data_IF_760293523996
#
_entry.id   IF_760293523996
#
_cell.length_a   1.000
_cell.length_b   1.000
_cell.length_c   1.000
_cell.angle_alpha   90.00
_cell.angle_beta   90.00
_cell.angle_gamma   90.00
#
_symmetry.space_group_name_H-M   'P 1'
#
loop_
_entity.id
_entity.type
_entity.pdbx_description
1 polymer ?
#
# COMPACT_ATOMS: atom_id res chain seq x y z
N UNK A 1 -29.77 -10.49 -13.40
CA UNK A 1 -29.29 -10.22 -11.62
C UNK A 1 -28.20 -9.90 -11.05
N UNK A 2 -27.73 -8.55 -10.61
CA UNK A 2 -26.85 -7.69 -9.89
C UNK A 2 -25.99 -9.26 -9.43
N UNK A 3 -24.51 -9.76 -9.35
CA UNK A 3 -23.54 -10.73 -8.68
C UNK A 3 -23.12 -9.73 -7.58
N UNK A 4 -23.41 -8.95 -7.06
CA UNK A 4 -22.81 -8.71 -5.98
C UNK A 4 -23.75 -7.76 -4.97
N UNK A 5 -23.12 -7.81 -3.88
CA UNK A 5 -24.46 -7.10 -2.85
C UNK A 5 -24.09 -5.37 -2.74
N UNK A 6 -25.35 -4.78 -2.70
CA UNK A 6 -25.64 -3.73 -2.92
C UNK A 6 -25.11 -2.68 -1.51
N UNK A 7 -25.17 -3.44 -0.52
CA UNK A 7 -25.18 -3.30 0.47
C UNK A 7 -25.88 -1.90 1.41
N UNK A 8 -26.64 -1.40 0.62
CA UNK A 8 -27.43 -0.79 0.89
C UNK A 8 -27.10 0.60 0.99
N UNK A 9 -26.39 1.05 -0.56
CA UNK A 9 -25.65 1.86 -0.61
C UNK A 9 -25.93 2.58 -2.62
N UNK A 10 -25.58 3.62 -2.97
CA UNK A 10 -25.56 4.07 -4.14
C UNK A 10 -24.36 2.93 -4.58
N UNK A 11 -24.16 3.46 -6.02
CA UNK A 11 -22.80 2.86 -6.63
C UNK A 11 -21.61 3.07 -6.35
N UNK A 12 -21.99 5.01 -6.04
CA UNK A 12 -20.22 5.18 -5.54
C UNK A 12 -20.05 5.07 -4.13
N UNK A 13 -21.16 5.22 -3.22
CA UNK A 13 -20.95 4.84 -1.98
C UNK A 13 -20.31 3.73 -1.51
N UNK A 14 -21.12 2.62 -2.07
CA UNK A 14 -20.40 1.27 -2.44
C UNK A 14 -19.09 1.08 -2.83
N UNK A 15 -18.43 1.81 -4.08
CA UNK A 15 -17.27 2.06 -4.32
C UNK A 15 -15.89 2.36 -3.52
N UNK A 16 -16.68 3.59 -3.23
CA UNK A 16 -15.67 4.10 -1.90
C UNK A 16 -15.27 3.04 -0.65
N UNK A 17 -16.82 2.43 0.12
CA UNK A 17 -16.64 1.55 1.38
C UNK A 17 -15.24 0.44 0.98
N UNK A 18 -15.87 -0.14 -0.36
CA UNK A 18 -15.24 -1.38 -0.63
C UNK A 18 -13.23 -0.64 -0.52
N UNK A 19 -13.23 0.59 -1.23
CA UNK A 19 -11.66 0.51 -1.91
C UNK A 19 -11.39 1.57 -0.03
N UNK A 20 -11.68 1.79 0.70
CA UNK A 20 -11.08 1.98 1.93
C UNK A 20 -10.94 0.81 2.92
N UNK A 21 -11.92 -0.31 2.29
CA UNK A 21 -11.80 -1.91 3.54
C UNK A 21 -10.67 -2.66 2.62
N UNK A 22 -10.70 -2.36 1.49
CA UNK A 22 -9.26 -3.44 0.89
C UNK A 22 -8.21 -2.76 0.79
N UNK A 23 -7.66 -0.92 1.06
CA UNK A 23 -6.91 -0.42 1.62
C UNK A 23 -6.34 -1.24 2.75
N UNK A 24 -7.22 -0.74 4.05
CA UNK A 24 -7.01 -1.33 4.97
C UNK A 24 -6.90 -2.66 5.46
N UNK A 25 -7.21 -3.61 4.50
CA UNK A 25 -6.78 -5.37 4.64
C UNK A 25 -5.49 -4.88 3.97
N UNK A 26 -5.05 -4.72 3.42
CA UNK A 26 -3.92 -4.80 2.59
C UNK A 26 -2.62 -4.04 3.58
N UNK A 27 -3.13 -3.00 4.14
CA UNK A 27 -2.25 -2.19 5.00
C UNK A 27 -1.66 -2.81 5.64
N UNK A 28 -2.79 -3.43 6.89
CA UNK A 28 -3.21 -3.88 8.53
C UNK A 28 -2.51 -5.14 8.36
N UNK A 29 -2.96 -6.18 7.05
CA UNK A 29 -2.96 -7.51 7.02
C UNK A 29 -4.09 -7.92 7.66
N UNK A 30 -5.13 -7.41 8.39
CA UNK A 30 -6.35 -8.03 9.41
C UNK A 30 -7.93 -6.61 9.37
N UNK A 31 -8.83 -6.57 9.41
CA UNK A 31 -9.81 -6.15 9.60
C UNK A 31 -10.91 -6.81 10.23
N UNK A 32 -11.44 -5.72 10.73
CA UNK A 32 -12.73 -6.16 11.93
C UNK A 32 -14.14 -5.60 10.90
N UNK A 33 -15.04 -6.07 10.25
CA UNK A 33 -16.22 -6.03 9.52
C UNK A 33 -17.19 -6.96 9.71
N UNK A 34 -18.54 -6.10 9.02
CA UNK A 34 -19.26 -7.34 8.47
C UNK A 34 -19.61 -8.65 7.87
N UNK A 35 -19.79 -9.85 7.83
CA UNK A 35 -19.39 -10.70 7.28
C UNK A 35 -20.21 -10.20 5.81
N UNK A 36 -21.23 -9.47 5.23
CA UNK A 36 -21.81 -9.43 4.17
C UNK A 36 -20.67 -8.43 3.49
N UNK A 37 -20.00 -7.26 3.78
CA UNK A 37 -18.51 -6.72 3.08
C UNK A 37 -17.22 -7.28 3.56
N UNK A 38 -17.37 -8.51 4.20
CA UNK A 38 -16.36 -9.37 4.02
C UNK A 38 -15.93 -10.28 2.75
N UNK A 39 -17.30 -10.50 2.54
CA UNK A 39 -17.36 -11.40 1.68
C UNK A 39 -16.85 -10.85 0.26
N UNK A 40 -17.54 -9.20 -0.36
CA UNK A 40 -17.11 -8.31 -1.30
C UNK A 40 -16.32 -8.03 -0.94
N UNK A 41 -15.34 -7.59 0.11
CA UNK A 41 -13.70 -6.96 0.03
C UNK A 41 -12.69 -8.26 -0.45
N UNK A 42 -13.16 -9.60 0.42
CA UNK A 42 -12.38 -10.60 -0.02
C UNK A 42 -12.41 -11.12 -1.37
N UNK A 43 -13.44 -10.99 -2.26
CA UNK A 43 -12.97 -11.12 -3.77
C UNK A 43 -12.08 -9.88 -4.66
N UNK A 44 -12.36 -8.86 -4.16
CA UNK A 44 -11.18 -7.85 -4.97
C UNK A 44 -9.89 -7.70 -4.11
N UNK A 45 -9.45 -8.02 -2.85
CA UNK A 45 -8.59 -8.05 -2.65
C UNK A 45 -7.60 -9.32 -2.59
N UNK A 46 -8.39 -11.16 -2.76
CA UNK A 46 -7.45 -12.17 -3.46
C UNK A 46 -7.29 -11.51 -5.11
N UNK A 47 -8.34 -10.76 -6.01
CA UNK A 47 -7.60 -10.54 -7.35
C UNK A 47 -6.76 -9.37 -7.33
N UNK A 48 -6.56 -8.44 -6.22
CA UNK A 48 -5.08 -7.68 -6.60
C UNK A 48 -3.95 -8.69 -6.43
N UNK A 49 -4.22 -9.43 -4.76
CA UNK A 49 -2.84 -10.34 -4.85
C UNK A 49 -2.44 -11.46 -5.94
N UNK A 50 -3.37 -11.48 -7.07
CA UNK A 50 -3.06 -12.86 -7.53
C UNK A 50 -2.87 -12.22 -9.12
N UNK A 51 -2.89 -11.02 -8.96
CA UNK A 51 -2.27 -10.01 -10.13
C UNK A 51 -0.79 -9.67 -9.44
N UNK A 52 -0.50 -9.34 -8.37
CA UNK A 52 0.97 -9.25 -7.79
C UNK A 52 1.50 -10.25 -8.30
N UNK A 53 0.96 -11.43 -7.45
CA UNK A 53 2.20 -12.74 -7.64
C UNK A 53 2.80 -12.90 -8.98
N UNK A 54 1.43 -12.65 -9.80
CA UNK A 54 1.36 -12.86 -11.38
C UNK A 54 2.86 -12.28 -12.01
N UNK A 55 3.00 -11.00 -11.42
CA UNK A 55 3.21 -10.16 -12.40
C UNK A 55 4.68 -9.07 -11.36
N UNK A 56 5.24 -10.35 -10.54
CA UNK A 56 6.20 -9.62 -9.52
C UNK A 56 7.45 -9.67 -9.81
N UNK A 57 8.07 -10.19 -10.71
CA UNK A 57 9.20 -10.74 -11.73
C UNK A 57 9.60 -10.53 -13.06
N UNK A 58 8.45 -9.35 -13.40
CA UNK A 58 8.19 -8.72 -14.80
C UNK A 58 8.47 -7.22 -14.40
N UNK A 59 9.67 -7.13 -14.20
CA UNK A 59 11.37 -5.93 -14.08
C UNK A 59 12.22 -6.03 -14.87
N UNK A 60 13.13 -5.14 -14.87
CA UNK A 60 14.46 -5.12 -15.77
C UNK A 60 14.94 -4.01 -14.56
N UNK A 61 16.28 -4.23 -14.47
CA UNK A 61 17.35 -3.59 -13.35
C UNK A 61 18.07 -2.45 -14.39
N UNK A 62 17.52 -0.74 -14.13
CA UNK A 62 18.22 -0.18 -14.77
C UNK A 62 19.11 0.80 -14.31
N UNK A 63 20.45 0.89 -14.44
CA UNK A 63 21.33 2.22 -13.56
C UNK A 63 20.99 3.65 -14.37
N UNK A 64 20.26 4.37 -13.47
CA UNK A 64 19.75 5.71 -13.80
C UNK A 64 20.97 6.63 -13.05
N UNK A 65 21.68 7.48 -13.88
CA UNK A 65 22.01 8.63 -13.01
C UNK A 65 21.09 9.75 -12.33
N UNK A 66 20.89 9.68 -11.20
CA UNK A 66 20.56 10.95 -10.15
C UNK A 66 21.19 11.18 -9.55
N UNK A 67 20.86 12.84 -9.72
CA UNK A 67 20.92 13.85 -8.90
C UNK A 67 21.10 14.10 -7.47
N UNK A 68 21.95 13.88 -6.82
CA UNK A 68 21.44 13.47 -4.65
C UNK A 68 22.15 14.78 -4.92
N UNK A 69 21.58 15.54 -3.76
CA UNK A 69 22.27 16.73 -2.77
C UNK A 69 23.50 16.03 -2.14
N UNK A 70 24.42 16.48 -2.35
CA UNK A 70 25.70 16.31 -1.02
C UNK A 70 25.34 16.73 0.58
N UNK A 71 25.65 15.87 1.26
CA UNK A 71 25.11 16.52 2.87
C UNK A 71 26.89 15.86 3.33
N UNK A 72 26.73 17.05 4.04
CA UNK A 72 28.23 17.34 5.57
C UNK A 72 27.79 15.81 6.45
N UNK A 73 29.12 15.83 7.18
CA UNK A 73 29.23 14.58 8.46
C UNK A 73 27.83 14.78 9.40
N UNK A 74 27.12 16.09 9.21
CA UNK A 74 26.52 16.32 10.12
C UNK A 74 24.59 16.06 9.58
N UNK A 75 24.53 15.40 8.34
CA UNK A 75 23.38 15.34 7.74
C UNK A 75 23.15 16.55 6.92
N UNK A 76 22.90 17.75 7.42
CA UNK A 76 22.84 18.93 6.35
C UNK A 76 23.53 18.79 4.93
N UNK A 77 22.44 19.66 4.00
CA UNK A 77 22.95 20.16 2.79
C UNK A 77 23.77 20.94 2.16
N UNK A 78 25.25 20.52 2.08
CA UNK A 78 26.29 21.34 1.57
C UNK A 78 25.39 22.53 0.42
N UNK A 79 26.18 23.70 0.70
CA UNK A 79 25.56 24.79 -0.14
C UNK A 79 26.93 25.40 -0.66
N UNK A 80 26.64 25.78 -2.20
CA UNK A 80 27.52 26.66 -2.65
C UNK A 80 27.13 27.74 -3.15
N UNK A 81 27.72 28.56 -3.19
CA UNK A 81 27.75 30.38 -3.38
C UNK A 81 27.70 30.37 -5.05
N UNK A 82 26.51 30.70 -5.63
CA UNK A 82 27.02 30.68 -6.98
C UNK A 82 26.54 32.10 -7.38
N UNK A 83 26.25 32.99 -8.04
CA UNK A 83 26.28 34.17 -8.45
C UNK A 83 25.93 35.08 -7.07
N UNK A 84 25.98 35.00 -5.93
CA UNK A 84 25.30 35.56 -4.84
C UNK A 84 24.28 35.24 -3.98
N UNK A 85 23.98 33.96 -4.59
CA UNK A 85 22.89 32.82 -3.99
C UNK A 85 23.37 31.54 -4.06
N UNK A 86 22.85 30.82 -2.12
CA UNK A 86 23.42 29.74 -1.73
C UNK A 86 22.20 29.03 -2.82
N UNK A 87 22.95 27.80 -3.65
CA UNK A 87 22.60 26.99 -4.36
C UNK A 87 22.88 25.39 -4.07
N UNK A 88 22.29 24.34 -3.69
CA UNK A 88 22.55 23.26 -2.98
C UNK A 88 23.48 22.46 -3.78
N UNK A 89 24.37 21.95 -3.48
CA UNK A 89 25.71 20.97 -4.28
C UNK A 89 25.15 19.43 -4.76
N UNK A 90 24.90 19.29 -5.85
CA UNK A 90 24.59 18.03 -6.08
C UNK A 90 25.57 17.11 -6.76
N UNK A 91 25.38 16.14 -6.58
CA UNK A 91 26.63 14.79 -7.37
C UNK A 91 25.82 14.18 -8.01
N UNK A 92 26.28 13.68 -9.65
CA UNK A 92 25.65 12.38 -9.95
C UNK A 92 26.03 11.27 -9.38
N UNK A 93 24.77 10.65 -8.64
CA UNK A 93 25.22 8.95 -8.84
C UNK A 93 24.14 8.00 -9.50
N UNK A 94 24.87 7.23 -9.64
CA UNK A 94 24.15 5.77 -10.82
C UNK A 94 24.02 4.82 -9.86
N UNK A 95 22.50 4.94 -9.90
CA UNK A 95 21.75 3.83 -8.94
C UNK A 95 20.77 2.83 -9.74
N UNK A 96 20.91 1.40 -9.58
CA UNK A 96 20.31 0.93 -9.93
C UNK A 96 18.58 1.01 -9.32
N UNK A 97 17.60 1.04 -10.06
CA UNK A 97 16.22 1.18 -9.90
C UNK A 97 15.37 0.03 -10.82
N UNK A 98 14.48 -0.48 -10.16
CA UNK A 98 13.45 -1.50 -11.06
C UNK A 98 12.77 -0.73 -11.61
N UNK A 99 12.79 -1.06 -13.00
CA UNK A 99 12.02 -0.42 -14.04
C UNK A 99 10.63 -1.47 -14.40
N UNK A 100 9.65 -0.92 -13.78
CA UNK A 100 8.63 -1.91 -14.49
C UNK A 100 8.70 -2.38 -16.14
N UNK A 101 8.23 -3.66 -16.36
CA UNK A 101 8.24 -3.90 -17.71
C UNK A 101 6.39 -3.33 -18.14
N UNK A 102 5.65 -3.75 -19.29
CA UNK A 102 4.12 -3.28 -19.75
C UNK A 102 3.71 -4.17 -18.98
N UNK A 103 3.50 -5.08 -18.45
CA UNK A 103 2.64 -6.04 -17.86
C UNK A 103 2.64 -5.31 -16.56
N UNK A 104 3.60 -5.42 -16.03
CA UNK A 104 3.53 -4.73 -14.70
C UNK A 104 3.10 -3.41 -14.30
N UNK A 105 3.53 -2.81 -15.41
CA UNK A 105 3.30 -1.63 -15.46
C UNK A 105 1.73 -1.11 -14.70
N UNK A 106 0.60 -2.21 -16.09
CA UNK A 106 -0.46 -2.52 -16.56
C UNK A 106 -1.21 -2.84 -14.95
N UNK A 107 -0.67 -3.53 -14.42
CA UNK A 107 -1.01 -4.87 -13.29
C UNK A 107 -1.14 -3.34 -12.36
N UNK A 108 0.28 -2.42 -11.87
CA UNK A 108 0.45 -1.28 -11.60
C UNK A 108 -0.66 -0.32 -11.38
N UNK A 109 -1.24 -0.26 -12.48
CA UNK A 109 -2.38 1.43 -12.71
C UNK A 109 -3.78 0.60 -12.45
N UNK A 110 -3.96 -1.19 -13.06
CA UNK A 110 -5.03 -1.39 -11.97
C UNK A 110 -5.46 -1.18 -11.00
N UNK A 111 -4.58 -1.87 -9.84
CA UNK A 111 -4.02 -1.89 -8.70
C UNK A 111 -4.42 -0.19 -8.01
N UNK A 112 -4.25 0.34 -8.47
CA UNK A 112 -4.21 2.19 -8.43
C UNK A 112 -5.70 2.53 -8.56
N UNK A 113 -6.83 1.83 -9.53
CA UNK A 113 -7.84 2.19 -9.20
C UNK A 113 -8.99 1.58 -8.50
N UNK A 114 -7.93 0.68 -7.60
CA UNK A 114 -8.88 -0.08 -6.41
C UNK A 114 -8.50 0.76 -5.45
N UNK A 115 -7.03 1.06 -5.22
CA UNK A 115 -6.28 0.85 -3.70
C UNK A 115 -6.72 2.75 -3.57
N UNK A 116 -6.66 3.21 -2.10
CA UNK A 116 -6.53 4.50 -1.71
C UNK A 116 -5.34 5.01 -1.70
N UNK A 117 -4.54 6.07 -1.79
CA UNK A 117 -3.45 7.01 -1.11
C UNK A 117 -3.26 6.37 0.21
N UNK A 118 -2.09 5.90 1.28
CA UNK A 118 -2.01 5.61 2.39
C UNK A 118 -0.84 6.31 2.89
N UNK A 119 -0.81 7.14 3.89
CA UNK A 119 0.36 7.80 5.16
C UNK A 119 0.29 6.82 5.72
N UNK A 120 1.42 7.16 6.38
CA UNK A 120 1.96 6.63 7.76
C UNK A 120 2.45 7.95 9.06
N UNK A 121 1.91 8.31 9.62
CA UNK A 121 2.50 9.21 10.96
C UNK A 121 3.58 8.37 12.36
N UNK A 122 3.70 7.42 11.97
CA UNK A 122 4.42 6.62 12.60
C UNK A 122 5.95 7.00 12.78
N UNK A 123 6.73 7.45 13.79
CA UNK A 123 7.96 7.95 13.80
C UNK A 123 8.73 7.40 14.95
N UNK A 124 9.83 6.57 15.17
CA UNK A 124 10.31 6.05 15.75
C UNK A 124 10.78 7.14 17.15
N UNK A 125 10.81 6.81 18.36
CA UNK A 125 10.81 7.91 19.68
C UNK A 125 12.28 7.58 20.10
N UNK A 126 13.27 8.30 21.04
CA UNK A 126 13.85 7.94 21.57
C UNK A 126 14.72 6.16 22.19
N UNK A 127 13.93 5.64 22.15
CA UNK A 127 13.75 4.05 22.70
C UNK A 127 13.05 3.17 21.43
N UNK A 128 13.22 3.83 20.52
CA UNK A 128 12.99 3.11 18.89
C UNK A 128 11.52 2.19 19.06
N UNK A 129 10.78 2.98 19.83
CA UNK A 129 9.19 2.14 19.55
C UNK A 129 8.39 3.36 18.79
N UNK A 130 7.61 2.60 18.28
CA UNK A 130 6.68 3.47 17.26
C UNK A 130 5.71 4.35 17.87
N UNK A 131 6.02 5.40 17.66
CA UNK A 131 4.67 6.65 18.39
C UNK A 131 4.42 7.56 16.59
N UNK A 132 2.91 7.50 17.21
CA UNK A 132 2.10 8.27 16.17
C UNK A 132 2.39 10.00 15.80
N UNK A 133 3.23 10.71 15.39
CA UNK A 133 3.33 12.13 14.80
C UNK A 133 1.83 12.37 14.55
N UNK A 134 1.60 14.11 15.20
CA UNK A 134 0.80 14.82 14.67
C UNK A 134 1.06 15.71 13.59
N UNK A 135 2.83 15.72 13.38
CA UNK A 135 3.45 16.92 12.16
C UNK A 135 3.53 16.29 11.28
N UNK A 136 3.21 17.74 10.05
CA UNK A 136 2.98 16.97 8.23
C UNK A 136 3.91 16.60 7.93
N UNK A 137 5.75 16.73 8.45
CA UNK A 137 6.75 16.90 7.74
C UNK A 137 6.84 15.08 8.63
N UNK A 138 5.75 14.56 9.30
CA UNK A 138 6.53 13.12 9.72
C UNK A 138 5.39 12.53 9.13
N UNK A 139 5.05 12.46 8.31
CA UNK A 139 3.75 12.01 7.28
C UNK A 139 4.68 11.19 6.43
N UNK A 140 4.73 9.96 6.43
CA UNK A 140 5.45 9.57 4.90
C UNK A 140 4.23 8.83 3.75
N UNK A 141 4.13 8.88 2.71
CA UNK A 141 3.43 7.88 2.00
C UNK A 141 3.87 6.47 1.72
N UNK A 142 3.02 5.49 1.84
CA UNK A 142 3.41 4.23 2.07
C UNK A 142 2.87 4.05 0.32
N UNK A 143 3.51 3.11 -0.56
CA UNK A 143 3.77 2.72 -1.53
C UNK A 143 3.03 1.21 -1.30
N UNK A 144 1.64 1.09 -1.38
CA UNK A 144 1.26 0.10 -1.11
C UNK A 144 1.11 -1.10 -2.06
N UNK A 145 1.43 -0.32 -3.59
CA UNK A 145 1.02 -1.26 -4.76
C UNK A 145 2.84 -2.13 -4.58
N UNK A 146 3.59 -1.50 -4.24
CA UNK A 146 5.24 -1.76 -4.36
C UNK A 146 4.99 -2.74 -2.90
N UNK A 147 4.60 -2.69 -2.07
CA UNK A 147 4.40 -3.80 -1.05
C UNK A 147 3.96 -4.89 -1.38
N UNK A 148 2.23 -4.63 -2.01
CA UNK A 148 1.80 -6.28 -3.01
C UNK A 148 3.05 -6.88 -3.68
N UNK A 149 3.55 -6.28 -4.42
CA UNK A 149 4.85 -6.74 -5.95
C UNK A 149 5.51 -7.68 -4.51
N UNK A 150 6.22 -6.89 -3.63
CA UNK A 150 7.36 -7.06 -2.57
C UNK A 150 7.33 -7.97 -1.82
N UNK A 151 5.96 -8.35 -1.09
CA UNK A 151 5.90 -8.37 -0.11
C UNK A 151 4.60 -9.91 -0.34
N UNK A 152 3.99 -9.50 -0.76
CA UNK A 152 2.64 -10.34 -0.96
C UNK A 152 2.84 -10.97 -1.87
N UNK A 153 3.65 -10.98 -3.37
CA UNK A 153 3.99 -11.16 -4.45
C UNK A 153 4.81 -12.18 -3.77
N UNK A 154 5.46 -12.15 -3.26
CA UNK A 154 6.56 -12.85 -2.78
C UNK A 154 6.18 -14.32 -1.73
N UNK A 155 5.67 -13.58 -0.39
CA UNK A 155 4.83 -14.52 0.14
C UNK A 155 3.70 -15.36 -0.55
N UNK A 156 3.33 -14.85 -1.26
CA UNK A 156 1.82 -15.89 -1.96
C UNK A 156 2.70 -16.64 -3.19
N UNK A 157 3.91 -16.55 -3.55
CA UNK A 157 4.37 -17.18 -4.86
C UNK A 157 3.50 -18.89 -5.00
N UNK A 158 3.75 -19.65 -4.16
CA UNK A 158 3.45 -20.94 -3.97
C UNK A 158 1.82 -20.95 -3.99
N UNK A 159 1.00 -20.41 -3.69
CA UNK A 159 0.06 -20.26 -3.00
C UNK A 159 -1.44 -20.23 -4.38
N UNK A 160 -2.06 -20.91 -4.81
CA UNK A 160 -2.84 -20.92 -6.04
C UNK A 160 -4.50 -20.20 -5.60
N UNK A 161 -4.44 -18.97 -4.78
CA UNK A 161 -5.66 -18.76 -4.44
C UNK A 161 -5.91 -19.18 -2.56
N UNK A 162 -7.49 -18.31 -1.86
CA UNK A 162 -7.25 -18.53 -0.82
C UNK A 162 -6.68 -17.34 -0.05
N UNK A 163 -5.75 -16.40 -0.62
CA UNK A 163 -5.46 -15.19 0.17
C UNK A 163 -5.58 -15.01 1.84
N UNK A 164 -7.30 -15.17 1.23
CA UNK A 164 -7.94 -14.41 2.63
C UNK A 164 -8.71 -15.54 3.54
N UNK A 165 -9.22 -15.20 5.10
CA UNK A 165 -9.23 -16.20 5.94
C UNK A 165 -10.52 -15.14 6.41
N UNK A 166 -11.93 -15.74 6.20
CA UNK A 166 -12.82 -14.99 7.64
C UNK A 166 -13.20 -15.88 8.66
N UNK A 167 -12.76 -14.89 10.09
CA UNK A 167 -13.62 -15.46 11.09
C UNK A 167 -14.43 -15.42 11.85
N UNK A 168 -15.27 -15.96 12.39
CA UNK A 168 -16.48 -15.26 12.97
C UNK A 168 -16.22 -14.93 14.26
N UNK A 169 -16.52 -13.80 14.36
CA UNK A 169 -16.65 -13.36 15.90
C UNK A 169 -17.49 -13.53 17.06
N UNK A 170 -19.48 -13.08 16.20
CA UNK A 170 -20.19 -13.12 17.24
C UNK A 170 -21.19 -12.00 16.49
N UNK A 171 -22.38 -12.27 16.99
CA UNK A 171 -23.54 -10.89 16.56
C UNK A 171 -22.88 -9.63 17.76
N UNK A 172 -22.98 -8.17 16.98
CA UNK A 172 -22.98 -7.19 17.68
C UNK A 172 -24.41 -6.63 18.19
N UNK A 173 -24.56 -6.20 19.15
CA UNK A 173 -25.07 -6.13 20.14
C UNK A 173 -26.37 -4.87 20.06
N UNK A 174 -25.52 -3.70 19.19
CA UNK A 174 -27.02 -3.39 18.83
C UNK A 174 -27.53 -3.33 17.37
N UNK A 175 -26.84 -4.42 16.79
CA UNK A 175 -28.11 -4.50 15.12
C UNK A 175 -27.64 -6.04 15.10
N UNK A 176 -27.74 -7.03 15.95
CA UNK A 176 -27.71 -8.00 15.65
C UNK A 176 -26.29 -8.69 14.18
N UNK A 177 -25.74 -7.79 13.92
CA UNK A 177 -24.54 -8.14 12.75
C UNK A 177 -23.84 -9.23 12.82
N UNK A 178 -23.41 -9.79 11.91
CA UNK A 178 -22.33 -10.43 12.03
C UNK A 178 -21.06 -9.94 12.19
N UNK A 179 -20.33 -9.92 13.06
CA UNK A 179 -19.01 -8.93 12.53
C UNK A 179 -18.16 -10.27 12.59
N UNK A 180 -17.11 -9.85 11.49
CA UNK A 180 -16.31 -10.65 11.38
C UNK A 180 -14.72 -10.23 11.46
N UNK A 181 -13.75 -11.13 11.83
CA UNK A 181 -12.19 -10.36 11.64
C UNK A 181 -12.06 -11.07 10.04
N UNK A 182 -11.78 -10.29 9.14
CA UNK A 182 -11.24 -10.80 7.65
C UNK A 182 -9.41 -10.52 7.38
N UNK A 183 -9.02 -11.59 7.15
CA UNK A 183 -7.02 -11.39 7.69
C UNK A 183 -6.62 -12.06 6.55
N UNK A 184 -5.06 -11.45 6.29
CA UNK A 184 -4.36 -12.18 5.30
C UNK A 184 -3.81 -13.49 5.44
N UNK A 185 -3.89 -14.87 4.90
CA UNK A 185 -3.06 -16.00 5.78
C UNK A 185 -1.77 -15.89 5.77
#
# INVERSE_FOLDING_TARGET
MAKYRKLGRTSSQRKALLRNQVTALLTYGKIVTTEAKAKEVRKIAEGLIALAVKEKDNFEMVTVSAKVPVKDANGKRVKEVVDGKKVTKFETVEKEIKKDLATRSHARRQMLKVLNPVTTSLVKDKDGNNVTSNKKKDKKEVDLVAKLFDEYGTKYADRKGGYTRILKIGQRKGDAAMEVVLELV
#
